data_IF_860587581285
#
_entry.id   IF_860587581285
#
_cell.length_a   1.000
_cell.length_b   1.000
_cell.length_c   1.000
_cell.angle_alpha   90.00
_cell.angle_beta   90.00
_cell.angle_gamma   90.00
#
_symmetry.space_group_name_H-M   'P 1'
#
loop_
_entity.id
_entity.type
_entity.pdbx_description
1 polymer ?
#
# COMPACT_ATOMS: atom_id res chain seq x y z
N UNK A 1 -2.11 17.64 -21.58
CA UNK A 1 -2.63 18.13 -20.27
C UNK A 1 -1.95 16.99 -18.96
N UNK A 2 -0.74 17.37 -17.89
CA UNK A 2 0.15 17.24 -17.47
C UNK A 2 -0.56 16.10 -16.56
N UNK A 3 -0.36 14.81 -16.79
CA UNK A 3 -0.89 13.68 -15.39
C UNK A 3 -0.29 14.27 -13.95
N UNK A 4 -0.83 14.00 -13.14
CA UNK A 4 -0.38 14.75 -11.89
C UNK A 4 0.58 13.73 -10.55
N UNK A 5 1.45 12.96 -11.46
CA UNK A 5 2.46 12.02 -10.89
C UNK A 5 3.23 13.16 -10.16
N UNK A 6 3.65 12.84 -9.08
CA UNK A 6 4.72 13.16 -7.76
C UNK A 6 6.08 13.02 -8.84
N UNK A 7 6.51 14.27 -9.00
CA UNK A 7 7.89 13.87 -10.41
C UNK A 7 9.11 13.60 -9.75
N UNK A 8 9.33 13.52 -8.64
CA UNK A 8 10.71 13.16 -7.26
C UNK A 8 10.05 13.10 -6.09
N UNK A 9 10.50 12.03 -5.40
CA UNK A 9 10.88 11.95 -4.29
C UNK A 9 11.95 11.39 -3.49
N UNK A 10 13.27 12.19 -3.00
CA UNK A 10 13.72 11.97 -2.86
C UNK A 10 14.22 11.82 -1.00
N UNK A 11 14.64 10.26 -0.50
CA UNK A 11 14.56 9.92 0.24
C UNK A 11 16.18 10.12 1.00
N UNK A 12 16.57 10.71 2.09
CA UNK A 12 17.46 10.70 2.76
C UNK A 12 17.52 10.48 3.89
N UNK A 13 18.62 9.78 4.24
CA UNK A 13 18.53 9.26 5.67
C UNK A 13 20.05 10.16 6.89
N UNK A 14 19.48 10.53 7.61
CA UNK A 14 20.43 11.27 8.75
C UNK A 14 20.14 10.59 9.90
N UNK A 15 21.54 10.31 10.49
CA UNK A 15 21.68 10.43 11.78
C UNK A 15 21.96 11.48 12.52
N UNK A 16 21.29 11.66 13.85
CA UNK A 16 22.27 12.77 14.74
C UNK A 16 22.22 12.03 16.35
N UNK A 17 24.01 12.62 15.98
CA UNK A 17 24.73 12.23 17.50
C UNK A 17 24.39 13.60 18.55
N UNK A 18 23.74 13.66 19.63
CA UNK A 18 23.68 14.35 20.79
C UNK A 18 24.65 14.13 21.05
N UNK A 19 25.51 14.80 21.79
CA UNK A 19 26.69 14.62 22.68
C UNK A 19 26.29 14.77 23.99
N UNK A 20 26.20 13.80 24.58
CA UNK A 20 25.64 13.91 25.82
C UNK A 20 24.32 12.79 26.38
N UNK A 21 23.51 12.36 25.56
CA UNK A 21 22.56 11.48 25.60
C UNK A 21 22.61 9.99 24.61
N UNK A 22 22.81 8.86 25.23
CA UNK A 22 22.79 7.44 24.34
C UNK A 22 21.46 7.37 23.75
N UNK A 23 20.92 8.11 22.88
CA UNK A 23 19.84 7.71 22.24
C UNK A 23 20.17 8.01 20.45
N UNK A 24 20.78 7.35 19.87
CA UNK A 24 20.65 7.65 17.83
C UNK A 24 19.45 6.88 18.16
N UNK A 25 18.87 8.22 17.32
CA UNK A 25 17.47 8.17 16.63
C UNK A 25 18.09 8.57 15.49
N UNK A 26 17.51 7.63 14.37
CA UNK A 26 17.95 7.60 12.66
C UNK A 26 16.80 8.27 12.08
N UNK A 27 16.60 9.29 11.31
CA UNK A 27 15.78 10.16 10.75
C UNK A 27 15.59 9.76 9.13
N UNK A 28 14.62 9.48 8.74
CA UNK A 28 14.27 10.22 7.32
C UNK A 28 13.86 11.31 7.43
N UNK A 29 14.37 11.55 6.21
CA UNK A 29 13.69 13.12 5.97
C UNK A 29 13.41 13.06 4.18
N UNK A 30 12.04 12.88 3.94
CA UNK A 30 11.19 12.37 2.67
C UNK A 30 11.08 13.97 2.08
N UNK A 31 11.13 14.11 0.77
CA UNK A 31 11.35 15.42 -0.13
C UNK A 31 9.98 15.58 -1.31
N UNK A 32 9.00 15.87 -1.32
CA UNK A 32 8.28 15.63 -2.40
C UNK A 32 7.24 16.94 -2.84
N UNK A 33 7.01 16.93 -4.09
CA UNK A 33 6.82 17.93 -4.96
C UNK A 33 5.70 18.11 -5.36
N UNK A 34 4.17 17.89 -4.92
CA UNK A 34 2.48 17.69 -5.79
C UNK A 34 2.13 19.08 -6.13
N UNK A 35 1.12 18.99 -6.93
CA UNK A 35 0.40 20.25 -7.12
C UNK A 35 -0.03 20.49 -6.00
N UNK A 36 0.01 21.95 -6.23
CA UNK A 36 -0.76 23.09 -4.97
C UNK A 36 -2.11 23.06 -5.11
N UNK A 37 -2.66 22.78 -3.96
CA UNK A 37 -3.64 22.46 -3.58
C UNK A 37 -3.70 21.29 -3.27
N UNK A 38 -3.14 20.20 -3.28
CA UNK A 38 -3.04 18.71 -2.56
C UNK A 38 -2.73 18.76 -1.27
N UNK A 39 -4.04 17.86 -0.28
CA UNK A 39 -3.31 17.50 0.90
C UNK A 39 -1.94 17.36 1.34
N UNK A 40 -1.51 18.36 2.51
CA UNK A 40 -0.43 17.92 2.49
C UNK A 40 -0.14 15.82 3.12
N UNK A 41 0.99 15.44 2.64
CA UNK A 41 0.93 13.60 3.51
C UNK A 41 1.04 13.21 4.93
N UNK A 42 2.02 14.58 5.32
CA UNK A 42 1.60 14.79 7.19
C UNK A 42 0.56 14.62 7.35
N UNK A 43 -0.46 15.67 6.62
CA UNK A 43 -1.87 15.98 7.43
C UNK A 43 -2.50 14.42 7.52
N UNK A 44 -2.55 14.04 6.45
CA UNK A 44 -3.07 12.27 6.22
C UNK A 44 -2.95 11.58 7.25
N UNK A 45 -1.52 11.48 7.55
CA UNK A 45 -1.06 10.73 8.61
C UNK A 45 -1.39 11.25 9.88
N UNK A 46 -1.58 12.13 9.99
CA UNK A 46 -2.35 12.82 11.21
C UNK A 46 -3.99 12.48 11.22
N UNK A 47 -4.56 12.85 10.64
CA UNK A 47 -6.01 12.30 10.43
C UNK A 47 -6.15 10.62 10.70
N UNK A 48 -5.42 9.79 9.91
CA UNK A 48 -5.28 8.35 9.99
C UNK A 48 -5.04 8.03 11.26
N UNK A 49 -4.32 8.62 11.89
CA UNK A 49 -3.42 8.22 13.13
C UNK A 49 -4.75 8.78 14.50
N UNK A 50 -5.58 9.83 14.25
CA UNK A 50 -6.67 10.01 14.80
C UNK A 50 -7.40 8.95 15.00
N UNK A 51 -7.91 8.93 13.54
CA UNK A 51 -9.12 7.59 13.44
C UNK A 51 -8.99 6.53 13.87
N UNK A 52 -7.43 5.73 13.73
CA UNK A 52 -7.26 4.58 14.15
C UNK A 52 -7.08 4.28 15.72
N UNK A 53 -6.84 5.74 16.31
CA UNK A 53 -6.58 5.82 17.95
C UNK A 53 -8.08 6.09 18.52
N UNK A 54 -9.13 6.25 17.83
CA UNK A 54 -10.76 5.62 18.27
C UNK A 54 -11.07 4.39 17.88
N UNK A 55 -10.54 3.84 16.91
CA UNK A 55 -10.39 2.32 16.98
C UNK A 55 -10.00 1.56 18.17
N UNK A 56 -8.51 2.25 18.18
CA UNK A 56 -7.48 1.50 19.60
C UNK A 56 -8.50 1.42 21.06
N UNK A 57 -8.94 3.06 21.40
CA UNK A 57 -9.76 3.09 22.47
C UNK A 57 -11.20 2.36 22.61
N UNK A 58 -11.81 2.04 21.61
CA UNK A 58 -12.85 0.98 21.45
C UNK A 58 -12.58 -0.45 21.68
N UNK A 59 -11.32 -0.60 21.02
CA UNK A 59 -10.71 -2.29 21.42
C UNK A 59 -10.49 -2.13 23.01
N UNK A 60 -9.47 -1.55 23.07
CA UNK A 60 -9.28 -1.51 24.62
C UNK A 60 -9.98 -1.71 25.71
N UNK A 61 -11.35 -1.01 25.94
CA UNK A 61 -12.42 -1.38 26.55
C UNK A 61 -12.94 -2.49 26.77
N UNK A 62 -12.45 -3.81 25.52
CA UNK A 62 -12.51 -5.25 25.79
C UNK A 62 -11.24 -6.42 25.70
N UNK A 63 -10.39 -5.30 25.43
CA UNK A 63 -8.96 -6.19 25.90
C UNK A 63 -7.51 -5.42 26.18
N UNK A 64 -7.64 -5.06 27.29
CA UNK A 64 -6.11 -4.29 27.85
C UNK A 64 -4.72 -4.94 27.50
N UNK A 65 -4.01 -4.13 26.86
CA UNK A 65 -2.33 -4.65 26.34
C UNK A 65 -2.33 -5.15 24.91
N UNK A 66 -3.46 -4.81 24.27
CA UNK A 66 -3.15 -5.10 23.15
C UNK A 66 -2.11 -4.07 21.95
N UNK A 67 -1.44 -4.89 21.11
CA UNK A 67 -1.02 -3.79 19.69
C UNK A 67 -2.02 -2.80 19.74
N UNK A 68 -1.89 -1.27 19.41
CA UNK A 68 -2.28 -0.69 19.10
C UNK A 68 -2.39 -0.38 17.04
N UNK A 69 -3.32 -0.12 16.47
CA UNK A 69 -3.42 0.34 15.15
C UNK A 69 -2.71 1.31 14.94
N UNK A 70 -2.67 2.48 15.44
CA UNK A 70 -2.50 3.51 15.44
C UNK A 70 -0.85 3.87 15.14
N UNK A 71 -0.22 2.51 16.10
CA UNK A 71 1.45 2.47 15.48
C UNK A 71 2.23 1.72 14.07
N UNK A 72 0.94 1.75 13.90
CA UNK A 72 1.00 0.78 12.09
C UNK A 72 0.93 2.35 10.97
N UNK A 73 1.43 3.34 11.26
CA UNK A 73 1.47 4.77 10.61
C UNK A 73 2.99 4.75 11.19
N UNK A 74 3.62 5.76 9.96
CA UNK A 74 5.05 6.30 10.15
C UNK A 74 4.85 7.32 11.46
N UNK A 75 5.64 7.66 12.64
CA UNK A 75 6.03 8.73 13.34
C UNK A 75 6.69 9.72 12.60
N UNK A 76 5.74 11.17 12.32
CA UNK A 76 6.19 12.07 12.00
C UNK A 76 6.90 13.21 13.12
N UNK A 77 7.94 13.20 12.84
CA UNK A 77 8.14 14.53 13.66
C UNK A 77 8.24 15.84 13.49
N UNK A 78 8.25 15.94 11.64
CA UNK A 78 8.35 17.68 11.26
C UNK A 78 7.79 17.60 10.47
N UNK A 79 6.97 18.49 9.81
CA UNK A 79 6.58 18.47 7.98
C UNK A 79 6.79 20.38 8.09
N UNK A 80 7.07 20.26 6.74
CA UNK A 80 6.99 21.67 6.58
C UNK A 80 6.86 21.61 4.66
N UNK A 81 6.36 23.26 4.50
CA UNK A 81 6.03 23.66 2.82
C UNK A 81 6.57 24.49 2.68
N UNK A 82 7.58 24.66 1.83
CA UNK A 82 8.45 25.91 1.13
C UNK A 82 7.44 26.52 0.34
N UNK A 83 6.48 27.85 1.30
CA UNK A 83 6.20 28.57 0.36
C UNK A 83 6.52 29.37 -1.03
N UNK A 84 5.49 29.58 -2.22
CA UNK A 84 6.07 29.94 -3.47
C UNK A 84 6.72 31.39 -3.00
N UNK A 85 6.53 32.01 -2.12
CA UNK A 85 6.66 33.79 -2.12
C UNK A 85 8.61 33.62 -1.60
N UNK A 86 8.88 32.54 -1.17
CA UNK A 86 10.59 32.59 -0.92
C UNK A 86 11.36 31.89 -2.40
N UNK A 87 11.39 33.26 -3.05
CA UNK A 87 12.03 32.91 -4.01
C UNK A 87 13.46 32.76 -4.47
N UNK A 88 14.46 33.14 -2.77
CA UNK A 88 15.69 32.70 -3.03
C UNK A 88 15.81 31.28 -2.72
N UNK A 89 14.92 30.50 -1.86
CA UNK A 89 14.79 29.52 -1.53
C UNK A 89 14.55 28.58 -2.99
N UNK A 90 14.28 29.01 -3.99
CA UNK A 90 13.30 28.41 -4.81
C UNK A 90 14.72 28.12 -6.02
N UNK A 91 15.19 29.50 -6.14
CA UNK A 91 16.24 29.93 -6.97
C UNK A 91 17.43 29.19 -6.75
N UNK A 92 17.76 28.15 -5.61
CA UNK A 92 18.40 27.30 -4.92
C UNK A 92 18.32 26.10 -5.52
N UNK A 93 16.87 25.92 -5.23
CA UNK A 93 16.20 24.34 -5.40
C UNK A 93 15.77 24.38 -6.72
N UNK A 94 15.65 24.83 -7.87
CA UNK A 94 15.09 24.29 -8.65
C UNK A 94 15.74 25.29 -10.34
N UNK A 95 16.29 24.47 -10.91
CA UNK A 95 16.37 24.71 -12.79
C UNK A 95 15.58 24.68 -13.49
N UNK A 96 14.23 24.13 -13.17
CA UNK A 96 13.29 24.05 -13.92
C UNK A 96 11.97 24.23 -13.23
N UNK A 97 11.08 25.62 -13.99
CA UNK A 97 9.74 25.47 -14.00
C UNK A 97 8.59 24.48 -13.78
N UNK A 98 8.29 23.86 -12.36
CA UNK A 98 7.56 23.33 -12.12
C UNK A 98 6.23 23.41 -11.70
N UNK A 99 5.54 24.13 -13.24
CA UNK A 99 3.97 24.65 -12.80
C UNK A 99 3.14 24.05 -12.23
N UNK A 100 2.86 25.61 -10.88
CA UNK A 100 1.88 24.86 -9.78
C UNK A 100 2.52 24.00 -8.62
N UNK A 101 3.62 23.70 -8.37
CA UNK A 101 3.89 22.26 -7.76
C UNK A 101 4.54 23.61 -6.63
N UNK A 102 4.15 22.83 -5.46
CA UNK A 102 4.52 23.32 -4.08
C UNK A 102 5.45 22.06 -3.39
N UNK A 103 7.10 22.24 -2.97
CA UNK A 103 8.17 21.71 -2.16
C UNK A 103 7.82 21.17 -0.55
N UNK A 104 7.76 19.94 -0.53
CA UNK A 104 7.20 19.71 0.75
C UNK A 104 8.02 18.65 1.37
N UNK A 105 8.50 18.71 2.71
CA UNK A 105 9.51 17.59 3.58
C UNK A 105 8.31 17.06 4.36
N UNK A 106 8.94 15.77 5.03
CA UNK A 106 8.49 15.10 5.92
C UNK A 106 9.73 15.16 6.94
N UNK A 107 10.13 14.72 7.65
CA UNK A 107 11.18 14.13 8.84
C UNK A 107 9.99 13.31 9.59
N UNK A 108 10.88 12.03 9.65
CA UNK A 108 9.85 10.77 10.00
C UNK A 108 10.84 10.09 11.03
N UNK A 109 10.50 8.55 11.46
CA UNK A 109 11.69 7.68 11.70
C UNK A 109 11.77 7.09 10.54
N UNK A 110 12.95 6.34 11.06
CA UNK A 110 13.80 4.99 9.83
C UNK A 110 12.85 4.39 10.17
N UNK A 111 12.37 3.73 9.03
CA UNK A 111 11.70 2.12 9.08
C UNK A 111 12.33 1.26 8.19
N UNK A 112 11.92 0.05 8.14
CA UNK A 112 12.63 -0.85 7.43
C UNK A 112 11.63 -1.50 6.46
N UNK A 113 12.13 -2.29 5.34
CA UNK A 113 10.83 -2.62 4.14
C UNK A 113 10.84 -3.83 4.55
N UNK A 114 8.80 -4.59 4.63
CA UNK A 114 8.71 -5.81 5.33
C UNK A 114 9.28 -6.42 4.91
N UNK A 115 9.96 -6.71 3.52
CA UNK A 115 10.68 -7.56 2.77
C UNK A 115 12.11 -8.03 3.38
N UNK A 116 12.65 -6.68 4.30
CA UNK A 116 13.78 -7.17 5.20
C UNK A 116 13.66 -8.13 6.11
N UNK A 117 12.29 -8.94 6.59
CA UNK A 117 12.12 -9.71 7.65
C UNK A 117 13.00 -10.60 7.08
N UNK A 118 13.47 -12.29 8.03
CA UNK A 118 13.77 -12.88 7.62
C UNK A 118 13.32 -14.37 8.73
N UNK A 119 12.07 -13.82 9.37
CA UNK A 119 11.10 -14.58 10.05
C UNK A 119 9.76 -14.46 9.48
N UNK A 120 9.26 -15.63 9.03
CA UNK A 120 7.82 -16.34 8.71
C UNK A 120 6.88 -15.35 9.34
N UNK A 121 6.69 -15.18 10.67
CA UNK A 121 5.42 -15.25 11.43
C UNK A 121 5.59 -13.54 12.24
N UNK A 122 6.66 -13.40 11.72
CA UNK A 122 7.29 -11.32 11.81
C UNK A 122 6.74 -10.73 10.60
N UNK A 123 6.89 -11.58 9.50
CA UNK A 123 6.08 -10.93 8.05
C UNK A 123 4.84 -11.12 7.95
N UNK A 124 4.19 -12.37 8.41
CA UNK A 124 2.78 -12.46 8.63
C UNK A 124 2.12 -11.17 9.28
N UNK A 125 2.28 -11.32 11.03
CA UNK A 125 2.04 -10.18 11.57
C UNK A 125 2.13 -8.81 11.55
N UNK A 126 3.59 -8.81 10.29
CA UNK A 126 3.65 -7.23 9.81
C UNK A 126 2.85 -7.02 8.77
N UNK A 127 2.01 -7.59 7.99
CA UNK A 127 1.56 -7.75 7.01
C UNK A 127 -0.16 -8.03 7.31
N UNK A 128 -0.40 -8.48 8.21
CA UNK A 128 -1.88 -8.41 9.29
C UNK A 128 -1.74 -7.13 9.29
N UNK A 129 -1.16 -6.40 10.35
CA UNK A 129 -1.30 -5.18 11.22
C UNK A 129 -1.32 -4.26 9.72
N UNK A 130 -1.09 -4.31 8.26
CA UNK A 130 -0.72 -3.38 7.32
C UNK A 130 -2.46 -3.29 7.08
N UNK A 131 -2.82 -4.21 6.76
CA UNK A 131 -4.20 -5.38 6.20
C UNK A 131 -5.71 -5.03 7.34
N UNK A 132 -5.14 -5.15 8.11
CA UNK A 132 -6.09 -3.62 9.50
C UNK A 132 -6.04 -2.78 9.39
N UNK A 133 -5.20 -2.35 9.24
CA UNK A 133 -4.78 -0.77 9.46
C UNK A 133 -5.88 -0.30 7.93
N UNK A 134 -5.19 -0.63 6.70
CA UNK A 134 -6.27 -0.78 5.57
C UNK A 134 -8.14 -0.59 6.10
N UNK A 135 -8.35 -1.40 6.36
CA UNK A 135 -9.68 -1.53 6.66
C UNK A 135 -10.11 -0.72 7.63
N UNK A 136 -9.67 -0.24 8.89
CA UNK A 136 -9.82 0.62 9.74
C UNK A 136 -10.25 2.03 9.38
N UNK A 137 -8.87 2.28 8.55
CA UNK A 137 -8.90 3.54 8.08
C UNK A 137 -10.25 4.08 6.81
N UNK A 138 -10.39 2.23 5.79
CA UNK A 138 -11.54 3.11 4.68
C UNK A 138 -12.92 3.22 5.34
N UNK A 139 -13.33 2.57 6.51
CA UNK A 139 -14.54 2.25 6.86
C UNK A 139 -14.82 4.02 8.34
N UNK A 140 -13.77 4.31 8.38
CA UNK A 140 -13.74 5.98 9.51
C UNK A 140 -14.73 6.82 8.67
N UNK A 141 -14.97 7.69 9.40
CA UNK A 141 -15.80 8.73 9.14
C UNK A 141 -15.14 9.88 8.26
N UNK A 142 -13.93 9.65 8.36
CA UNK A 142 -12.86 10.40 6.96
C UNK A 142 -13.13 8.98 5.66
N UNK A 143 -13.27 7.94 5.62
CA UNK A 143 -12.90 7.49 4.47
C UNK A 143 -11.32 7.68 3.68
N UNK A 144 -10.75 6.68 4.50
CA UNK A 144 -9.33 7.33 4.25
C UNK A 144 -9.09 6.12 3.20
N UNK A 145 -8.15 6.40 1.88
CA UNK A 145 -8.05 5.26 1.15
C UNK A 145 -6.25 6.00 0.94
N UNK A 146 -5.25 4.82 0.83
CA UNK A 146 -4.00 4.91 0.55
C UNK A 146 -3.60 5.03 -1.29
N UNK A 147 -4.07 4.45 -1.86
CA UNK A 147 -4.32 4.65 -3.47
C UNK A 147 -2.88 4.29 -3.76
N UNK A 148 -1.83 3.59 -3.21
CA UNK A 148 -0.05 3.36 -3.59
C UNK A 148 0.21 2.15 -2.64
N UNK A 149 -0.95 1.20 -2.67
CA UNK A 149 -0.11 -0.24 -2.20
C UNK A 149 1.24 -0.75 -3.00
N UNK A 150 2.22 -0.67 -2.26
CA UNK A 150 3.28 -1.20 -3.39
C UNK A 150 4.50 -1.70 -2.10
N UNK A 151 5.24 -2.51 -2.65
CA UNK A 151 6.30 -3.28 -1.86
C UNK A 151 7.40 -2.05 -1.34
N UNK A 152 7.76 -1.00 -1.79
CA UNK A 152 8.38 -0.08 -0.39
C UNK A 152 7.58 0.66 0.18
N UNK A 153 6.28 0.65 0.24
CA UNK A 153 5.63 1.03 1.18
C UNK A 153 4.93 0.30 2.52
N UNK A 154 4.99 -1.10 2.32
CA UNK A 154 4.79 -1.69 2.98
C UNK A 154 6.32 -2.03 3.93
N UNK A 155 6.18 -1.67 5.56
CA UNK A 155 7.65 -1.09 5.98
C UNK A 155 7.08 -2.01 7.46
N UNK A 156 8.16 -2.14 8.17
CA UNK A 156 7.84 -2.42 9.34
C UNK A 156 9.00 -1.92 10.61
N UNK A 157 8.89 -1.42 12.09
CA UNK A 157 9.50 -1.12 13.12
C UNK A 157 9.50 -2.20 13.88
N UNK A 158 10.92 -2.18 14.62
CA UNK A 158 10.74 -3.67 16.09
C UNK A 158 10.53 -2.42 17.10
N UNK A 159 9.54 -3.21 17.87
CA UNK A 159 9.53 -2.27 19.32
C UNK A 159 10.28 -2.53 20.80
N UNK A 160 10.27 -2.10 21.46
CA UNK A 160 11.02 -2.58 22.57
C UNK A 160 11.20 -3.48 23.14
N UNK A 161 9.93 -4.64 23.25
CA UNK A 161 10.08 -6.00 23.68
C UNK A 161 10.21 -6.76 22.39
N UNK A 162 11.03 -6.59 21.47
CA UNK A 162 11.49 -7.24 20.19
C UNK A 162 10.48 -7.70 19.22
N UNK A 163 8.80 -7.39 19.57
CA UNK A 163 7.93 -7.71 18.72
C UNK A 163 7.61 -6.45 16.95
N UNK A 164 7.33 -7.11 16.15
CA UNK A 164 7.59 -6.80 15.12
C UNK A 164 5.88 -6.22 14.27
N UNK A 165 6.00 -4.64 14.55
CA UNK A 165 4.63 -3.93 13.72
C UNK A 165 5.20 -3.36 12.71
N UNK A 166 3.72 -3.91 11.61
CA UNK A 166 3.80 -3.46 10.39
C UNK A 166 3.35 -2.48 10.05
N UNK A 167 4.05 -1.12 9.47
CA UNK A 167 3.81 0.34 8.80
C UNK A 167 3.29 0.36 7.84
N UNK A 168 2.36 0.92 6.94
CA UNK A 168 2.06 1.85 6.45
C UNK A 168 2.51 3.17 5.43
N UNK A 169 3.57 2.90 4.63
CA UNK A 169 4.27 4.51 4.84
C UNK A 169 3.84 4.75 3.18
N UNK A 170 3.79 6.45 3.39
CA UNK A 170 3.72 7.29 1.95
C UNK A 170 2.18 7.37 1.61
N UNK A 171 1.83 8.58 2.46
CA UNK A 171 0.22 9.13 2.10
C UNK A 171 -0.06 10.22 1.01
N UNK A 172 0.92 10.28 0.42
CA UNK A 172 1.03 11.53 -0.51
C UNK A 172 -0.25 11.33 -1.43
N UNK A 173 -0.34 10.43 -1.77
CA UNK A 173 -1.23 10.25 -2.67
C UNK A 173 -3.37 9.96 -2.19
N UNK A 174 -3.18 9.41 -0.92
CA UNK A 174 -4.03 9.02 -0.43
C UNK A 174 -5.20 10.24 -0.23
N UNK A 175 -6.66 9.64 -0.45
CA UNK A 175 -7.94 10.60 -0.81
C UNK A 175 -8.76 9.75 1.10
N UNK A 176 -9.31 11.04 1.07
CA UNK A 176 -10.73 11.28 1.96
C UNK A 176 -12.19 11.10 1.63
N UNK A 177 -12.54 10.99 2.11
CA UNK A 177 -14.55 11.00 1.71
C UNK A 177 -14.48 12.44 1.46
N UNK A 178 -13.93 13.63 2.09
CA UNK A 178 -13.89 14.67 2.23
C UNK A 178 -13.21 15.47 0.35
N UNK A 179 -12.99 14.30 -0.29
CA UNK A 179 -11.64 14.74 -1.22
C UNK A 179 -12.49 14.55 -2.33
N UNK A 180 -13.84 13.79 -2.33
CA UNK A 180 -14.78 12.78 -3.43
C UNK A 180 -15.34 13.69 -4.26
N UNK A 181 -15.41 15.06 -3.30
CA UNK A 181 -16.61 15.67 -3.95
C UNK A 181 -16.18 17.00 -5.29
N UNK A 182 -14.38 16.55 -5.32
CA UNK A 182 -13.88 16.78 -6.86
C UNK A 182 -13.85 15.88 -7.44
N UNK A 183 -14.59 15.90 -8.86
CA UNK A 183 -14.22 14.53 -9.65
C UNK A 183 -12.93 14.50 -10.66
N UNK A 184 -12.05 15.70 -10.09
CA UNK A 184 -10.81 15.46 -10.75
C UNK A 184 -10.15 14.46 -10.39
N UNK A 185 -9.74 14.50 -8.63
CA UNK A 185 -9.08 13.44 -7.64
C UNK A 185 -9.59 12.49 -7.29
N UNK A 186 -11.30 12.21 -8.02
CA UNK A 186 -11.57 10.16 -7.66
C UNK A 186 -11.00 9.91 -8.82
N UNK A 187 -10.83 9.92 -10.13
CA UNK A 187 -11.02 8.98 -11.42
C UNK A 187 -9.31 9.37 -11.74
N UNK A 188 -8.12 10.12 -10.70
CA UNK A 188 -6.95 9.89 -11.32
C UNK A 188 -6.34 9.14 -10.64
N UNK A 189 -5.29 8.22 -12.09
CA UNK A 189 -4.91 7.13 -12.39
C UNK A 189 -3.18 7.17 -11.45
N UNK A 190 -3.64 7.00 -9.98
CA UNK A 190 -2.46 7.01 -9.16
C UNK A 190 -2.26 5.77 -8.94
N UNK A 191 -1.63 5.10 -8.10
CA UNK A 191 -0.53 3.58 -8.08
C UNK A 191 0.15 3.02 -8.55
N UNK A 192 1.08 2.30 -8.43
CA UNK A 192 2.04 1.55 -9.34
C UNK A 192 1.54 0.28 -10.07
N UNK A 193 1.66 0.51 -11.00
CA UNK A 193 1.59 -0.29 -12.00
C UNK A 193 1.23 -1.56 -11.82
N UNK A 194 2.75 -2.55 -11.48
CA UNK A 194 2.05 -3.56 -11.09
C UNK A 194 0.91 -4.41 -10.00
N UNK A 195 1.02 -3.30 -8.84
CA UNK A 195 0.55 -3.62 -7.89
C UNK A 195 -1.03 -3.02 -7.77
N UNK A 196 -1.45 -1.98 -8.39
CA UNK A 196 -2.89 -1.44 -8.87
C UNK A 196 -3.46 -2.08 -8.64
N UNK A 197 -4.86 -2.53 -8.40
CA UNK A 197 -6.11 -3.59 -8.65
C UNK A 197 -6.46 -3.76 -10.49
N UNK A 198 -6.61 -4.66 -10.58
CA UNK A 198 -7.09 -4.65 -12.18
C UNK A 198 -7.95 -4.04 -12.22
N UNK A 199 -9.26 -3.67 -11.94
CA UNK A 199 -10.17 -3.02 -12.70
C UNK A 199 -10.03 -1.31 -12.43
N UNK A 200 -8.87 -0.59 -11.95
CA UNK A 200 -8.30 0.53 -11.78
C UNK A 200 -7.82 0.90 -13.20
N UNK A 201 -7.13 -0.08 -14.14
CA UNK A 201 -6.93 -0.09 -15.52
C UNK A 201 -7.47 0.45 -16.38
N UNK A 202 -9.25 0.07 -16.35
CA UNK A 202 -9.86 0.57 -17.04
C UNK A 202 -10.47 1.98 -17.28
N UNK A 203 -10.63 2.34 -18.52
CA UNK A 203 -10.31 3.75 -18.97
C UNK A 203 -12.43 4.31 -19.11
N UNK A 204 -12.71 5.14 -18.45
CA UNK A 204 -12.45 6.11 -17.06
C UNK A 204 -12.16 4.98 -15.94
N UNK A 205 -10.89 5.07 -15.44
CA UNK A 205 -11.52 4.18 -13.35
C UNK A 205 -11.76 4.28 -12.94
N UNK A 206 -12.96 3.28 -12.47
CA UNK A 206 -13.72 3.37 -11.51
C UNK A 206 -13.29 4.15 -9.93
N UNK A 207 -14.34 4.74 -9.24
CA UNK A 207 -13.89 5.35 -7.99
C UNK A 207 -13.13 4.25 -6.98
N UNK A 208 -12.23 4.75 -6.37
CA UNK A 208 -11.07 3.88 -5.71
C UNK A 208 -11.62 3.65 -3.99
N UNK A 209 -11.79 2.17 -4.41
CA UNK A 209 -12.68 1.59 -2.72
C UNK A 209 -11.78 0.58 -2.08
N UNK A 210 -11.98 0.02 -1.03
CA UNK A 210 -11.48 -0.44 -0.38
C UNK A 210 -10.93 -2.23 -0.68
N UNK A 211 -11.89 -3.07 -1.69
CA UNK A 211 -11.27 -3.88 -2.14
C UNK A 211 -10.39 -4.08 -3.33
N UNK A 212 -9.98 -2.60 -3.67
CA UNK A 212 -8.80 -2.30 -4.51
C UNK A 212 -7.69 -2.00 -3.74
N UNK A 213 -7.56 -2.07 -2.68
CA UNK A 213 -6.40 -1.93 -1.82
C UNK A 213 -6.05 -3.26 -0.82
N UNK A 214 -6.60 -4.27 -1.02
CA UNK A 214 -6.87 -5.79 -0.63
C UNK A 214 -6.26 -6.49 -1.88
N UNK A 215 -7.11 -6.24 -3.25
CA UNK A 215 -6.44 -6.76 -4.60
C UNK A 215 -4.79 -6.15 -4.29
N UNK A 216 -4.08 -5.23 -4.49
CA UNK A 216 -3.49 -4.24 -4.46
C UNK A 216 -2.28 -5.39 -3.33
N UNK A 217 -2.53 -5.34 -2.15
CA UNK A 217 -2.04 -6.49 -1.36
C UNK A 217 -2.07 -7.74 -1.56
N UNK A 218 -2.60 -8.22 -2.02
CA UNK A 218 -2.25 -9.77 -2.82
C UNK A 218 -1.51 -9.50 -4.18
N UNK A 219 -1.37 -8.59 -5.12
CA UNK A 219 -0.43 -8.33 -6.20
C UNK A 219 1.16 -8.19 -5.25
N UNK A 220 1.40 -7.34 -4.50
CA UNK A 220 2.14 -7.38 -3.16
C UNK A 220 2.55 -8.66 -2.85
N UNK A 221 2.15 -9.32 -1.76
CA UNK A 221 2.27 -10.29 -1.40
C UNK A 221 2.62 -11.36 -2.67
N UNK A 222 2.31 -11.72 -3.89
CA UNK A 222 2.28 -12.59 -4.80
C UNK A 222 3.86 -12.62 -5.04
N UNK A 223 4.57 -10.77 -5.69
CA UNK A 223 5.73 -10.65 -5.91
C UNK A 223 6.95 -10.79 -4.99
N UNK A 224 6.30 -10.50 -4.09
CA UNK A 224 7.22 -11.22 -2.94
C UNK A 224 7.35 -12.34 -2.75
N UNK A 225 6.45 -13.53 -2.91
CA UNK A 225 6.36 -14.36 -2.82
C UNK A 225 7.76 -15.17 -3.64
N UNK A 226 7.82 -14.35 -5.10
CA UNK A 226 7.98 -15.02 -6.16
C UNK A 226 9.85 -14.54 -6.65
N UNK A 227 9.94 -13.52 -5.49
CA UNK A 227 11.44 -12.90 -5.87
C UNK A 227 12.37 -12.51 -4.71
N UNK A 228 11.93 -12.53 -3.48
CA UNK A 228 12.49 -12.13 -2.05
C UNK A 228 13.10 -13.46 -1.54
N UNK A 229 14.29 -13.33 -0.89
CA UNK A 229 14.31 -14.39 0.59
C UNK A 229 15.25 -13.52 1.04
N UNK A 230 15.48 -13.90 2.46
CA UNK A 230 16.45 -13.62 3.42
C UNK A 230 16.83 -11.81 3.47
N UNK A 231 16.06 -11.45 3.28
CA UNK A 231 16.06 -9.90 3.37
C UNK A 231 16.41 -8.52 1.69
N UNK A 232 16.47 -9.81 0.73
CA UNK A 232 17.25 -9.36 -0.46
C UNK A 232 16.18 -9.51 -1.53
N UNK A 233 15.84 -8.99 -2.49
CA UNK A 233 15.38 -9.71 -3.95
C UNK A 233 16.53 -10.07 -4.67
N UNK A 234 16.11 -11.76 -4.84
CA UNK A 234 16.72 -12.89 -5.25
C UNK A 234 17.65 -12.43 -6.71
N UNK A 235 18.67 -12.57 -7.31
CA UNK A 235 19.39 -13.11 -8.30
C UNK A 235 17.67 -13.74 -9.76
N UNK A 236 18.22 -13.29 -11.06
CA UNK A 236 17.18 -13.46 -11.77
C UNK A 236 16.82 -15.01 -12.00
N UNK A 237 17.94 -15.65 -11.66
CA UNK A 237 18.09 -17.25 -12.04
C UNK A 237 17.38 -18.23 -10.72
N UNK A 238 17.34 -17.30 -9.54
CA UNK A 238 16.55 -18.21 -8.38
C UNK A 238 14.98 -17.74 -8.03
N UNK A 239 14.51 -16.43 -8.55
CA UNK A 239 13.28 -16.17 -8.69
C UNK A 239 12.72 -17.19 -9.22
N UNK A 240 11.36 -17.24 -9.10
CA UNK A 240 9.90 -18.32 -9.65
C UNK A 240 10.32 -17.47 -11.08
N UNK A 241 10.16 -18.74 -12.05
CA UNK A 241 9.92 -18.42 -13.31
C UNK A 241 8.69 -17.73 -13.86
N UNK A 242 7.72 -17.10 -13.58
CA UNK A 242 6.63 -16.27 -13.29
C UNK A 242 7.13 -15.00 -13.10
N UNK A 243 8.20 -14.65 -12.71
CA UNK A 243 8.86 -13.42 -12.25
C UNK A 243 9.15 -12.99 -14.07
N UNK A 244 9.66 -13.36 -15.09
CA UNK A 244 9.81 -12.99 -16.22
C UNK A 244 8.23 -12.43 -16.64
N UNK A 245 7.29 -12.16 -16.25
CA UNK A 245 5.91 -11.63 -16.19
C UNK A 245 6.34 -9.99 -15.95
N UNK A 246 7.33 -9.90 -15.12
CA UNK A 246 7.32 -8.27 -14.31
C UNK A 246 7.34 -7.42 -15.68
N UNK A 247 7.86 -7.42 -16.75
CA UNK A 247 7.83 -6.23 -17.37
C UNK A 247 6.28 -5.72 -18.15
N UNK A 248 5.73 -6.73 -18.21
CA UNK A 248 4.23 -6.47 -18.77
C UNK A 248 2.91 -5.94 -18.12
N UNK A 249 3.58 -6.57 -16.41
CA UNK A 249 2.74 -6.17 -15.08
C UNK A 249 3.05 -4.10 -14.80
N UNK A 250 4.58 -4.26 -15.11
CA UNK A 250 5.03 -2.91 -15.00
C UNK A 250 4.86 -2.13 -16.45
N UNK A 251 4.41 -2.47 -17.30
CA UNK A 251 3.92 -1.58 -18.71
C UNK A 251 3.56 -0.58 -18.78
N UNK A 252 3.53 0.41 -19.23
CA UNK A 252 2.53 2.08 -19.58
C UNK A 252 0.98 1.10 -19.89
N UNK A 253 1.32 0.11 -20.83
CA UNK A 253 0.16 0.03 -21.41
C UNK A 253 -0.78 -0.80 -20.56
N UNK A 254 -2.29 0.08 -19.90
CA UNK A 254 -2.81 -0.68 -19.07
C UNK A 254 -3.61 -1.89 -19.56
N UNK A 255 -4.03 -1.83 -20.74
CA UNK A 255 -4.56 -2.99 -21.48
C UNK A 255 -3.84 -4.63 -20.89
N UNK A 256 -2.26 -4.27 -21.42
CA UNK A 256 -1.64 -5.17 -21.02
C UNK A 256 -1.47 -5.67 -19.97
N UNK A 257 -1.35 -4.41 -19.17
CA UNK A 257 -1.20 -5.07 -17.55
C UNK A 257 -2.41 -5.60 -16.76
N UNK A 258 -3.92 -5.15 -17.63
CA UNK A 258 -4.80 -5.69 -17.25
C UNK A 258 -5.20 -6.67 -17.97
N UNK A 259 -4.67 -7.56 -18.73
CA UNK A 259 -4.81 -9.21 -19.58
C UNK A 259 -3.89 -9.53 -18.19
N UNK A 260 -2.79 -9.56 -18.25
CA UNK A 260 -2.09 -10.56 -17.14
C UNK A 260 -2.20 -10.60 -15.67
N UNK A 261 -2.86 -9.68 -15.41
CA UNK A 261 -3.88 -9.89 -14.15
C UNK A 261 -4.90 -10.75 -14.32
N UNK A 262 -5.72 -10.59 -15.30
CA UNK A 262 -6.53 -11.69 -15.53
C UNK A 262 -6.07 -12.86 -15.75
N UNK A 263 -5.72 -13.54 -16.56
CA UNK A 263 -4.33 -14.45 -16.82
C UNK A 263 -4.43 -14.88 -15.47
N UNK A 264 -3.40 -14.56 -14.44
CA UNK A 264 -2.75 -15.01 -12.58
C UNK A 264 -3.94 -15.13 -12.05
N UNK A 265 -5.12 -14.50 -12.43
CA UNK A 265 -6.73 -14.83 -11.97
C UNK A 265 -7.33 -15.92 -12.77
N UNK A 266 -6.71 -16.39 -13.73
CA UNK A 266 -7.62 -17.65 -14.52
C UNK A 266 -6.99 -19.11 -14.02
N UNK A 267 -5.67 -18.93 -13.68
CA UNK A 267 -4.00 -19.59 -13.51
C UNK A 267 -4.59 -21.00 -12.46
N UNK A 268 -4.78 -21.98 -12.38
CA UNK A 268 -5.09 -22.88 -11.54
C UNK A 268 -4.29 -23.79 -10.86
N UNK A 269 -2.72 -23.71 -11.73
CA UNK A 269 -1.64 -24.01 -11.74
C UNK A 269 -0.49 -23.32 -10.65
N UNK A 270 -0.55 -22.49 -11.17
CA UNK A 270 0.88 -21.18 -10.68
C UNK A 270 1.15 -21.35 -9.26
N UNK A 271 0.16 -21.78 -8.20
CA UNK A 271 0.99 -22.19 -6.96
C UNK A 271 1.07 -24.02 -6.49
N UNK A 272 0.29 -24.85 -7.55
CA UNK A 272 0.74 -25.60 -7.36
C UNK A 272 2.40 -26.71 -6.87
N UNK A 273 3.06 -26.05 -7.42
CA UNK A 273 4.34 -26.45 -7.78
C UNK A 273 5.13 -25.41 -6.35
N UNK A 274 4.62 -25.49 -5.09
CA UNK A 274 5.03 -25.14 -4.31
C UNK A 274 6.87 -25.14 -3.95
N UNK A 275 7.36 -25.81 -4.59
CA UNK A 275 9.44 -25.75 -3.93
C UNK A 275 9.42 -24.75 -4.96
N UNK A 276 9.35 -24.34 -6.23
CA UNK A 276 9.35 -23.33 -6.85
C UNK A 276 9.50 -21.71 -6.67
N UNK A 277 8.87 -21.59 -5.08
CA UNK A 277 9.09 -20.66 -4.18
C UNK A 277 10.40 -20.91 -3.90
N UNK A 278 10.80 -19.56 -3.55
CA UNK A 278 11.72 -18.91 -2.31
C UNK A 278 11.54 -19.84 -0.98
N UNK A 279 12.25 -20.54 -0.35
CA UNK A 279 12.24 -21.42 0.86
C UNK A 279 11.21 -20.73 1.74
N UNK A 280 11.70 -19.47 2.56
CA UNK A 280 10.95 -18.52 3.27
C UNK A 280 9.59 -18.73 3.29
N UNK A 281 8.73 -18.81 1.79
CA UNK A 281 7.57 -18.29 1.55
C UNK A 281 6.59 -19.05 1.42
N UNK A 282 7.34 -20.66 0.87
CA UNK A 282 6.50 -21.91 0.83
C UNK A 282 5.17 -22.07 1.91
N UNK A 283 5.06 -21.66 2.76
CA UNK A 283 4.29 -22.02 3.95
C UNK A 283 3.07 -21.20 3.48
N UNK A 284 3.32 -19.73 2.97
CA UNK A 284 2.48 -19.12 2.57
C UNK A 284 1.27 -19.47 1.22
N UNK A 285 1.99 -20.08 0.42
CA UNK A 285 1.74 -20.31 -1.05
C UNK A 285 0.17 -21.31 -1.12
N UNK A 286 -0.08 -21.81 -0.30
CA UNK A 286 -1.26 -22.39 -0.36
C UNK A 286 -2.22 -21.60 1.25
N UNK A 287 -1.99 -21.43 1.95
CA UNK A 287 -3.40 -20.96 2.84
C UNK A 287 -3.51 -19.12 2.95
N UNK A 288 -2.41 -18.68 1.98
CA UNK A 288 -2.53 -17.40 2.01
C UNK A 288 -2.82 -16.83 0.03
N UNK A 289 -1.53 -17.17 -0.30
CA UNK A 289 -1.61 -17.00 -2.09
C UNK A 289 -3.09 -17.02 -2.98
N UNK A 290 -3.05 -18.97 -2.61
CA UNK A 290 -4.04 -19.90 -3.50
C UNK A 290 -5.62 -19.55 -2.69
N UNK A 291 -5.75 -19.16 -1.94
CA UNK A 291 -7.11 -18.98 -0.83
C UNK A 291 -7.17 -17.29 -1.09
N UNK A 292 -6.43 -16.41 -1.20
CA UNK A 292 -6.41 -14.96 -2.16
C UNK A 292 -6.78 -14.64 -3.30
N UNK A 293 -6.38 -15.40 -4.66
CA UNK A 293 -6.22 -15.86 -5.92
C UNK A 293 -7.73 -16.72 -6.35
N UNK A 294 -8.17 -17.37 -5.44
CA UNK A 294 -9.37 -18.26 -5.64
C UNK A 294 -10.57 -17.42 -5.21
N UNK A 295 -10.51 -16.63 -4.04
CA UNK A 295 -11.52 -15.84 -3.94
C UNK A 295 -11.68 -14.70 -4.49
N UNK A 296 -10.81 -13.78 -5.06
CA UNK A 296 -10.16 -13.02 -6.59
C UNK A 296 -11.00 -13.74 -7.59
N UNK A 297 -11.03 -14.96 -7.72
CA UNK A 297 -11.48 -15.37 -9.13
C UNK A 297 -12.83 -15.42 -8.83
N UNK A 298 -13.43 -15.76 -7.94
CA UNK A 298 -14.58 -16.41 -7.01
C UNK A 298 -15.38 -15.05 -7.37
N UNK A 299 -15.14 -13.73 -6.86
CA UNK A 299 -15.54 -12.55 -6.82
C UNK A 299 -16.09 -11.90 -8.45
N UNK A 300 -14.69 -12.08 -9.02
CA UNK A 300 -14.87 -11.62 -10.36
C UNK A 300 -15.85 -12.21 -11.40
N UNK A 301 -15.99 -13.62 -11.05
CA UNK A 301 -16.77 -14.57 -11.72
C UNK A 301 -18.30 -14.65 -11.17
N UNK A 302 -18.55 -13.99 -10.43
CA UNK A 302 -19.86 -13.79 -9.50
C UNK A 302 -20.46 -12.40 -10.44
N UNK A 303 -19.43 -11.51 -10.82
CA UNK A 303 -19.50 -10.18 -11.14
C UNK A 303 -20.23 -10.21 -12.51
N UNK A 304 -19.08 -11.11 -13.72
CA UNK A 304 -19.74 -11.71 -14.53
C UNK A 304 -20.55 -12.05 -14.81
N UNK A 305 -21.24 -13.56 -13.71
CA UNK A 305 -22.18 -13.82 -14.01
C UNK A 305 -23.73 -12.95 -13.70
N UNK A 306 -23.34 -12.00 -12.64
CA UNK A 306 -24.66 -11.38 -12.72
C UNK A 306 -24.97 -9.96 -13.83
N UNK A 307 -23.55 -10.03 -14.57
CA UNK A 307 -23.66 -9.00 -15.85
C UNK A 307 -24.31 -9.95 -16.66
N UNK A 308 -24.08 -11.48 -17.14
CA UNK A 308 -24.97 -11.95 -17.98
C UNK A 308 -26.35 -12.28 -17.74
N UNK A 309 -26.63 -11.98 -16.36
CA UNK A 309 -28.17 -12.21 -15.53
C UNK A 309 -28.95 -10.92 -15.76
N UNK A 310 -28.21 -9.78 -16.05
CA UNK A 310 -28.93 -8.39 -16.25
C UNK A 310 -28.92 -8.15 -14.63
N UNK A 311 -28.36 -8.27 -13.65
CA UNK A 311 -28.33 -7.75 -12.45
C UNK A 311 -27.54 -7.02 -11.75
N UNK A 312 -26.35 -6.58 -12.96
CA UNK A 312 -25.53 -6.07 -12.13
C UNK A 312 -25.32 -4.84 -11.75
N UNK A 313 -26.61 -3.97 -11.54
CA UNK A 313 -26.85 -3.37 -10.59
C UNK A 313 -27.29 -3.46 -9.77
N UNK A 314 -27.49 -4.49 -8.65
CA UNK A 314 -27.89 -5.27 -7.49
C UNK A 314 -26.80 -5.82 -7.40
N UNK A 315 -25.82 -6.18 -7.88
CA UNK A 315 -24.66 -6.57 -7.46
C UNK A 315 -23.76 -6.10 -6.44
N UNK A 316 -23.03 -6.26 -5.43
CA UNK A 316 -22.34 -5.99 -4.38
C UNK A 316 -20.78 -5.53 -5.22
N UNK A 317 -20.22 -4.94 -5.88
CA UNK A 317 -19.16 -4.26 -6.56
C UNK A 317 -18.01 -3.59 -5.15
N UNK A 318 -18.47 -3.29 -4.22
CA UNK A 318 -17.81 -3.17 -3.09
C UNK A 318 -16.65 -4.10 -2.49
N UNK A 319 -17.31 -5.33 -2.66
CA UNK A 319 -16.96 -6.52 -1.89
C UNK A 319 -16.58 -7.65 -3.23
N UNK A 320 -16.90 -7.22 -4.11
CA UNK A 320 -17.44 -8.19 -5.15
C UNK A 320 -18.38 -9.57 -4.61
N UNK A 321 -19.54 -9.44 -4.31
CA UNK A 321 -20.39 -10.03 -4.17
C UNK A 321 -19.92 -10.97 -2.68
N UNK A 322 -19.31 -10.49 -1.39
CA UNK A 322 -18.96 -10.74 -0.27
C UNK A 322 -17.91 -11.42 -0.41
N UNK A 323 -17.38 -12.03 -1.72
CA UNK A 323 -15.82 -12.42 -1.80
C UNK A 323 -14.75 -11.31 -1.19
N UNK A 324 -14.82 -10.64 -1.17
CA UNK A 324 -13.74 -9.46 -1.02
C UNK A 324 -13.67 -8.53 -0.53
N UNK A 325 -14.57 -9.19 1.17
CA UNK A 325 -14.89 -8.51 2.28
C UNK A 325 -13.86 -8.96 3.49
N UNK A 326 -13.84 -7.75 4.29
CA UNK A 326 -12.39 -8.12 5.50
C UNK A 326 -12.54 -9.02 6.09
N UNK A 327 -13.98 -9.65 6.65
CA UNK A 327 -14.15 -10.78 7.28
C UNK A 327 -13.73 -11.87 6.37
N UNK A 328 -13.53 -11.82 4.91
CA UNK A 328 -13.31 -13.27 4.28
C UNK A 328 -11.74 -13.34 4.08
N UNK A 329 -10.94 -12.23 3.73
CA UNK A 329 -9.90 -11.97 3.90
C UNK A 329 -8.88 -11.89 4.84
N UNK A 330 -9.59 -11.22 6.19
CA UNK A 330 -9.37 -11.60 7.43
C UNK A 330 -8.96 -13.39 8.08
N UNK A 331 -10.12 -14.43 7.85
CA UNK A 331 -10.04 -15.54 7.95
C UNK A 331 -9.14 -16.10 7.08
N UNK A 332 -8.47 -15.57 6.05
CA UNK A 332 -7.84 -16.26 4.97
C UNK A 332 -6.00 -16.01 5.80
N UNK A 333 -5.90 -14.67 6.59
CA UNK A 333 -4.78 -13.84 6.67
C UNK A 333 -4.73 -14.84 8.00
N UNK A 334 -5.75 -15.69 8.78
CA UNK A 334 -5.65 -15.86 10.58
C UNK A 334 -4.62 -17.03 10.10
N UNK A 335 -4.88 -18.28 9.21
CA UNK A 335 -4.14 -19.51 9.19
C UNK A 335 -2.84 -19.41 8.28
#
# INVERSE_FOLDING_TARGET
MAHGRVECTIIRQASSETHGHCNKRDYVLKQSYPLNGRVHGADIIFRARKALNNVDDDMSKSRSGSKKYSDSLPLVYRDFEIDNRNKILRGFCEANNYGGRVLRFIVSERLEPITSLTDLEEFKTAFRDIFHVIHYLAISKDGIIHRDINISNLMYRRLEDGSVQGVLNDWDVASTSRMESDSDHTNMRTGTMAFKSRDLHEDPPPVHMERFEYESLFYVLYWICLSYSDGKLLPAEKRHSAFANWPYWNSDNHGVVHSFKSGLKANETIFENVDKFPEMYRPLIRPWLRLLQYTLRRGYNARHDARFAGKLAEFDNDTLGGHMSYENICKILQN
#
